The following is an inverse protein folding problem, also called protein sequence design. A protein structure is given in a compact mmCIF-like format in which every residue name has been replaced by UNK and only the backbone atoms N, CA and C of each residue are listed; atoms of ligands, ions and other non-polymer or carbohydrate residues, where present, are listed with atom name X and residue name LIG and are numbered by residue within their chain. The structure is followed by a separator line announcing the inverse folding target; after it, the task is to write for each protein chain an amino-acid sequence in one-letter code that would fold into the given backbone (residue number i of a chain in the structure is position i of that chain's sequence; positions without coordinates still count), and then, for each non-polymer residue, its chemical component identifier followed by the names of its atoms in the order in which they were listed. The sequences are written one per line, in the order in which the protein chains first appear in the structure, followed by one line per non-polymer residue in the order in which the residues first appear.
data_IF_604487553701
#
_entry.id   IF_604487553701
#
_cell.length_a   1.000
_cell.length_b   1.000
_cell.length_c   1.000
_cell.angle_alpha   90.00
_cell.angle_beta   90.00
_cell.angle_gamma   90.00
#
_symmetry.space_group_name_H-M   'P 1'
#
loop_
_entity.id
_entity.type
_entity.pdbx_description
1 polymer ?
#
# COMPACT_ATOMS: atom_id res chain seq x y z
N UNK A 1 -1.15 -107.40 28.16
CA UNK A 1 -2.71 -107.62 28.46
C UNK A 1 -3.30 -108.96 27.88
N UNK A 2 -3.11 -110.13 29.39
CA UNK A 2 -3.40 -111.39 29.44
C UNK A 2 -4.61 -112.08 28.20
N UNK A 3 -4.09 -113.11 27.57
CA UNK A 3 -5.54 -113.41 26.46
C UNK A 3 -6.22 -114.39 27.54
N UNK A 4 -7.84 -114.55 26.66
CA UNK A 4 -8.86 -114.87 27.05
C UNK A 4 -8.80 -116.40 26.43
N UNK A 5 -8.85 -117.39 27.78
CA UNK A 5 -8.34 -118.94 26.91
C UNK A 5 -9.53 -119.71 26.85
N UNK A 6 -10.22 -120.64 26.65
CA UNK A 6 -11.35 -121.59 26.64
C UNK A 6 -11.07 -122.41 27.74
N UNK A 7 -11.54 -122.42 28.96
CA UNK A 7 -11.09 -123.88 29.88
C UNK A 7 -11.41 -124.95 29.19
N UNK A 8 -10.44 -126.23 29.54
CA UNK A 8 -10.35 -127.37 28.76
C UNK A 8 -11.69 -127.94 29.72
N UNK A 9 -12.27 -128.62 29.39
CA UNK A 9 -13.34 -129.59 29.66
C UNK A 9 -12.47 -130.69 30.78
N UNK A 10 -13.41 -131.00 32.10
CA UNK A 10 -13.01 -132.37 32.78
C UNK A 10 -13.93 -133.64 32.38
N UNK A 11 -13.21 -134.40 31.96
CA UNK A 11 -13.92 -135.76 31.56
C UNK A 11 -15.25 -136.19 32.45
N UNK A 12 -15.86 -136.68 32.00
CA UNK A 12 -17.39 -137.17 32.91
C UNK A 12 -16.20 -139.19 33.56
N UNK A 13 -16.63 -139.01 34.71
CA UNK A 13 -16.59 -140.29 35.43
C UNK A 13 -17.28 -141.28 34.97
N UNK A 14 -16.67 -142.03 34.45
CA UNK A 14 -17.28 -143.69 34.49
C UNK A 14 -18.15 -144.41 35.79
N UNK A 15 -19.18 -145.27 35.33
CA UNK A 15 -20.01 -145.25 36.41
C UNK A 15 -19.50 -145.65 37.38
N UNK A 16 -18.96 -145.31 38.59
CA UNK A 16 -18.97 -145.92 39.76
C UNK A 16 -19.76 -147.03 40.36
N UNK A 17 -18.77 -148.08 41.36
CA UNK A 17 -18.91 -149.32 41.78
C UNK A 17 -20.24 -149.18 42.72
N UNK A 18 -20.97 -150.12 42.79
CA UNK A 18 -22.35 -149.97 43.84
C UNK A 18 -22.45 -150.91 44.73
N UNK A 19 -22.45 -150.70 46.13
CA UNK A 19 -22.87 -152.09 46.91
C UNK A 19 -23.68 -153.38 46.34
N UNK A 20 -23.90 -153.25 45.62
CA UNK A 20 -24.88 -154.23 44.80
C UNK A 20 -24.45 -154.68 43.70
N UNK A 21 -23.19 -154.80 43.17
CA UNK A 21 -22.82 -155.34 42.04
C UNK A 21 -22.03 -156.46 42.50
N UNK A 22 -22.06 -157.54 41.21
CA UNK A 22 -21.27 -158.77 41.49
C UNK A 22 -19.65 -158.60 41.91
N UNK A 23 -18.80 -159.67 42.14
CA UNK A 23 -17.61 -159.25 42.33
C UNK A 23 -17.19 -159.00 41.04
N UNK A 24 -17.78 -159.27 39.40
CA UNK A 24 -17.19 -159.20 38.52
C UNK A 24 -17.33 -157.73 38.11
N UNK A 25 -18.77 -157.27 38.28
CA UNK A 25 -19.03 -155.77 38.39
C UNK A 25 -18.41 -154.67 39.13
N UNK A 26 -18.18 -155.28 39.80
CA UNK A 26 -17.18 -154.23 40.82
C UNK A 26 -15.82 -153.83 40.13
N UNK A 27 -15.07 -154.91 39.83
CA UNK A 27 -14.07 -154.78 39.67
C UNK A 27 -13.86 -154.36 37.79
N UNK A 28 -15.22 -154.63 37.00
CA UNK A 28 -15.26 -153.70 35.92
C UNK A 28 -15.19 -152.47 35.66
N UNK A 29 -16.06 -151.92 36.90
CA UNK A 29 -16.09 -150.71 37.29
C UNK A 29 -15.14 -149.84 38.13
N UNK A 30 -14.36 -150.38 38.84
CA UNK A 30 -13.71 -149.94 40.00
C UNK A 30 -12.77 -149.34 39.46
N UNK A 31 -11.55 -150.13 38.58
CA UNK A 31 -10.33 -150.10 37.84
C UNK A 31 -10.12 -148.86 36.97
N UNK A 32 -11.99 -148.90 35.97
CA UNK A 32 -11.67 -147.81 34.75
C UNK A 32 -12.00 -146.27 35.55
N UNK A 33 -12.67 -146.21 36.96
CA UNK A 33 -13.35 -145.43 37.78
C UNK A 33 -11.68 -144.61 38.33
N UNK A 34 -11.09 -145.50 39.09
CA UNK A 34 -9.80 -144.75 39.97
C UNK A 34 -9.19 -144.33 38.91
N UNK A 35 -8.94 -144.90 37.34
CA UNK A 35 -8.26 -144.87 36.65
C UNK A 35 -8.21 -143.29 36.25
N UNK A 36 -9.94 -143.05 36.06
CA UNK A 36 -10.25 -141.60 35.29
C UNK A 36 -9.75 -140.31 36.75
N UNK A 37 -9.94 -141.19 38.21
CA UNK A 37 -9.99 -140.36 38.84
C UNK A 37 -8.59 -139.69 39.26
N UNK A 38 -7.06 -140.46 38.72
CA UNK A 38 -6.16 -139.78 38.72
C UNK A 38 -6.14 -138.71 37.35
N UNK A 39 -6.89 -138.68 36.48
CA UNK A 39 -6.65 -138.03 35.26
C UNK A 39 -7.42 -136.99 35.56
N UNK A 40 -8.37 -136.89 36.57
CA UNK A 40 -9.52 -135.61 36.93
C UNK A 40 -8.80 -134.66 37.76
N UNK A 41 -7.67 -134.80 38.21
CA UNK A 41 -6.92 -133.97 39.40
C UNK A 41 -5.99 -132.96 37.70
N UNK A 42 -5.47 -133.22 37.35
CA UNK A 42 -4.88 -132.45 36.32
C UNK A 42 -5.65 -131.91 34.97
N UNK A 43 -6.78 -132.13 35.04
CA UNK A 43 -7.64 -131.35 34.45
C UNK A 43 -8.46 -130.54 34.99
N UNK A 44 -8.68 -130.16 36.35
CA UNK A 44 -9.21 -129.68 37.61
C UNK A 44 -8.03 -128.68 37.63
N UNK A 45 -6.77 -129.12 37.83
CA UNK A 45 -5.91 -128.11 37.92
C UNK A 45 -5.12 -127.51 36.78
N UNK A 46 -5.57 -127.77 35.08
CA UNK A 46 -5.32 -126.78 34.42
C UNK A 46 -6.88 -125.81 34.19
N UNK A 47 -7.99 -126.66 34.11
CA UNK A 47 -9.47 -125.95 34.47
C UNK A 47 -8.84 -124.68 34.92
N UNK A 48 -8.83 -125.03 36.42
CA UNK A 48 -8.87 -123.90 37.68
C UNK A 48 -7.58 -122.82 37.06
N UNK A 49 -6.37 -122.99 36.51
CA UNK A 49 -5.61 -122.51 35.95
C UNK A 49 -6.05 -121.02 34.70
N UNK A 50 -6.64 -122.12 33.87
CA UNK A 50 -7.60 -121.26 32.85
C UNK A 50 -8.34 -120.26 32.98
N UNK A 51 -9.41 -120.79 34.39
CA UNK A 51 -10.44 -119.41 34.67
C UNK A 51 -9.75 -118.82 35.17
N UNK A 52 -8.89 -119.10 36.12
CA UNK A 52 -7.91 -117.55 36.76
C UNK A 52 -7.07 -117.08 35.82
N UNK A 53 -6.65 -117.45 35.04
CA UNK A 53 -6.17 -116.77 33.89
C UNK A 53 -7.66 -115.82 32.78
N UNK A 54 -8.42 -116.08 33.04
CA UNK A 54 -9.21 -115.30 32.35
C UNK A 54 -9.94 -114.40 33.56
N UNK A 55 -10.09 -114.60 35.03
CA UNK A 55 -10.31 -113.86 35.60
C UNK A 55 -9.03 -112.84 35.37
N UNK A 56 -8.34 -112.45 35.50
CA UNK A 56 -6.79 -112.04 35.62
C UNK A 56 -7.30 -111.12 34.31
N UNK A 57 -7.40 -111.34 32.89
CA UNK A 57 -7.91 -110.70 31.67
C UNK A 57 -8.48 -109.81 31.48
N UNK A 58 -10.10 -110.17 32.46
CA UNK A 58 -10.69 -109.41 32.75
C UNK A 58 -10.65 -108.32 33.33
N UNK A 59 -10.27 -108.57 34.82
CA UNK A 59 -9.36 -107.31 35.50
C UNK A 59 -8.95 -106.08 34.82
N UNK A 60 -7.70 -107.16 34.15
CA UNK A 60 -7.06 -106.06 33.26
C UNK A 60 -7.54 -105.38 32.32
N UNK A 61 -8.62 -106.06 31.55
CA UNK A 61 -9.78 -105.15 31.00
C UNK A 61 -10.57 -104.10 31.48
N UNK A 62 -11.28 -104.57 32.68
CA UNK A 62 -11.73 -103.44 33.25
C UNK A 62 -11.29 -101.97 33.54
N UNK A 63 -9.93 -102.70 34.07
CA UNK A 63 -8.94 -101.04 34.60
C UNK A 63 -8.38 -100.49 33.46
N UNK A 64 -8.07 -100.92 32.27
CA UNK A 64 -7.75 -100.50 30.61
C UNK A 64 -9.22 -99.53 30.51
N UNK A 65 -10.32 -99.80 30.49
CA UNK A 65 -11.80 -99.42 30.38
C UNK A 65 -12.11 -98.39 31.18
N UNK A 66 -11.22 -98.28 32.57
CA UNK A 66 -12.09 -97.36 33.39
C UNK A 66 -10.61 -96.12 33.32
N UNK A 67 -9.53 -96.83 33.06
CA UNK A 67 -8.17 -95.21 32.54
C UNK A 67 -9.02 -94.86 31.22
N UNK A 68 -9.66 -95.85 30.11
CA UNK A 68 -9.89 -94.99 28.80
C UNK A 68 -11.02 -93.80 28.67
N UNK A 69 -12.30 -94.35 29.70
CA UNK A 69 -12.69 -93.33 30.77
C UNK A 69 -12.26 -92.09 31.03
N UNK A 70 -11.42 -92.14 31.96
CA UNK A 70 -11.13 -91.16 32.59
C UNK A 70 -10.31 -90.28 31.74
N UNK A 71 -9.19 -90.96 30.68
CA UNK A 71 -9.00 -89.67 29.43
C UNK A 71 -10.13 -89.54 28.61
N UNK A 72 -10.91 -89.83 28.44
CA UNK A 72 -12.27 -89.27 27.75
C UNK A 72 -13.32 -88.48 28.60
N UNK A 73 -13.26 -88.27 29.79
CA UNK A 73 -13.30 -87.31 30.72
C UNK A 73 -12.55 -86.25 31.01
N UNK A 74 -11.08 -86.46 30.73
CA UNK A 74 -10.00 -85.56 30.67
C UNK A 74 -10.06 -84.70 29.27
N UNK A 75 -10.50 -85.21 28.11
CA UNK A 75 -10.64 -84.79 26.98
C UNK A 75 -11.77 -83.87 27.07
N UNK A 76 -12.93 -84.29 27.22
CA UNK A 76 -13.85 -83.39 27.42
C UNK A 76 -13.93 -82.02 27.99
N UNK A 77 -13.10 -81.96 29.60
CA UNK A 77 -12.96 -80.90 30.16
C UNK A 77 -12.06 -80.04 29.75
N UNK A 78 -10.89 -80.56 29.11
CA UNK A 78 -9.98 -79.75 27.88
C UNK A 78 -11.07 -79.46 26.95
N UNK A 79 -11.86 -79.90 26.06
CA UNK A 79 -12.55 -79.18 24.87
C UNK A 79 -13.25 -77.80 25.56
N UNK A 80 -14.09 -77.73 26.85
CA UNK A 80 -15.34 -77.31 27.14
C UNK A 80 -13.89 -75.68 27.53
N UNK A 81 -12.65 -76.00 28.42
CA UNK A 81 -12.17 -75.02 28.58
C UNK A 81 -11.41 -74.39 27.25
N UNK A 82 -11.47 -74.50 26.18
CA UNK A 82 -10.93 -74.38 24.92
C UNK A 82 -12.03 -73.69 24.65
N UNK A 83 -13.49 -74.18 24.32
CA UNK A 83 -14.56 -73.33 23.82
C UNK A 83 -14.66 -72.05 25.02
N UNK A 84 -14.50 -71.63 26.45
CA UNK A 84 -14.40 -71.13 27.15
C UNK A 84 -13.63 -69.57 26.47
N UNK A 85 -11.90 -70.22 26.53
CA UNK A 85 -11.28 -69.42 26.21
C UNK A 85 -11.33 -69.17 24.51
N UNK A 86 -12.56 -69.20 23.66
CA UNK A 86 -12.43 -69.19 22.05
C UNK A 86 -13.71 -67.84 22.09
N UNK A 87 -14.45 -68.26 22.96
CA UNK A 87 -15.44 -66.91 23.23
C UNK A 87 -14.69 -66.01 24.00
N UNK A 88 -14.13 -65.72 25.14
CA UNK A 88 -13.13 -64.63 25.35
C UNK A 88 -12.32 -64.08 24.19
N UNK A 89 -11.22 -64.95 23.33
CA UNK A 89 -10.98 -64.04 22.34
C UNK A 89 -12.02 -63.62 21.49
N UNK A 90 -12.88 -64.13 20.62
CA UNK A 90 -14.11 -63.49 20.00
C UNK A 90 -14.32 -62.14 20.78
N UNK A 91 -14.70 -62.13 21.96
CA UNK A 91 -15.47 -61.20 22.99
C UNK A 91 -14.24 -59.96 23.11
N UNK A 92 -13.18 -60.24 22.95
CA UNK A 92 -11.90 -59.31 22.67
C UNK A 92 -12.00 -58.42 21.08
N UNK A 93 -12.04 -59.60 20.27
CA UNK A 93 -12.24 -59.21 18.81
C UNK A 93 -12.85 -57.66 18.72
N UNK A 94 -14.35 -57.89 19.25
CA UNK A 94 -15.38 -57.63 19.01
C UNK A 94 -15.51 -56.43 19.71
N UNK A 95 -14.44 -56.07 21.09
CA UNK A 95 -14.45 -55.15 21.84
C UNK A 95 -13.11 -54.05 20.42
N UNK A 96 -12.14 -54.70 20.28
CA UNK A 96 -10.82 -54.00 19.31
C UNK A 96 -11.50 -53.35 18.00
N UNK A 97 -12.84 -54.20 17.25
CA UNK A 97 -13.55 -53.43 16.30
C UNK A 97 -14.15 -52.10 16.49
N UNK A 98 -14.67 -52.31 17.75
CA UNK A 98 -15.69 -51.03 18.23
C UNK A 98 -14.98 -49.91 18.46
N UNK A 99 -13.52 -50.63 19.32
CA UNK A 99 -12.33 -49.47 19.11
C UNK A 99 -12.23 -48.96 17.95
N UNK A 100 -11.81 -49.50 16.74
CA UNK A 100 -11.06 -49.12 15.94
C UNK A 100 -12.38 -47.95 14.91
N UNK A 101 -14.12 -48.80 15.33
CA UNK A 101 -15.02 -48.05 14.43
C UNK A 101 -15.16 -46.43 15.42
N UNK A 102 -15.02 -46.40 16.47
CA UNK A 102 -14.81 -44.80 17.64
C UNK A 102 -13.39 -44.36 16.95
N UNK A 103 -12.54 -44.80 16.37
CA UNK A 103 -10.90 -44.15 15.94
C UNK A 103 -11.12 -43.51 14.50
N UNK A 104 -11.66 -44.45 13.88
CA UNK A 104 -12.41 -43.65 12.82
C UNK A 104 -12.98 -42.39 12.52
N UNK A 105 -14.25 -42.64 13.16
CA UNK A 105 -15.18 -41.59 13.53
C UNK A 105 -14.74 -40.22 13.93
N UNK A 106 -13.80 -40.34 15.02
CA UNK A 106 -12.42 -39.17 15.25
C UNK A 106 -11.81 -38.49 14.42
N UNK A 107 -11.74 -39.91 13.88
CA UNK A 107 -10.29 -39.18 12.53
C UNK A 107 -11.11 -38.05 11.40
N UNK A 108 -12.44 -39.02 11.14
CA UNK A 108 -13.39 -37.91 9.86
C UNK A 108 -13.88 -36.85 10.35
N UNK A 109 -14.20 -36.75 12.06
CA UNK A 109 -14.30 -35.74 12.69
C UNK A 109 -13.22 -34.38 12.85
N UNK A 110 -12.29 -35.09 13.09
CA UNK A 110 -10.70 -33.75 12.86
C UNK A 110 -10.75 -33.44 11.47
N UNK A 111 -10.63 -34.13 10.20
CA UNK A 111 -10.87 -33.93 9.15
C UNK A 111 -12.02 -33.26 8.66
N UNK A 112 -13.17 -33.16 9.29
CA UNK A 112 -14.07 -32.11 9.24
C UNK A 112 -13.44 -30.54 9.79
N UNK A 113 -13.03 -30.75 10.86
CA UNK A 113 -12.89 -29.76 11.19
C UNK A 113 -11.66 -28.77 10.81
N UNK A 114 -10.34 -29.49 10.22
CA UNK A 114 -9.28 -29.27 9.54
C UNK A 114 -10.35 -28.37 8.05
N UNK A 115 -11.01 -29.04 7.19
CA UNK A 115 -11.50 -28.08 6.27
C UNK A 115 -12.42 -27.38 7.03
N UNK A 116 -13.02 -26.89 7.83
CA UNK A 116 -13.50 -25.96 8.43
C UNK A 116 -12.57 -24.81 8.57
N UNK A 117 -11.59 -24.84 9.17
CA UNK A 117 -10.36 -24.46 9.39
C UNK A 117 -9.82 -23.67 8.15
N UNK A 118 -9.43 -24.52 7.03
CA UNK A 118 -9.18 -23.99 5.72
C UNK A 118 -10.03 -23.02 4.82
N UNK A 119 -10.98 -23.36 5.39
CA UNK A 119 -12.28 -22.31 4.60
C UNK A 119 -12.20 -21.27 5.36
N UNK A 120 -12.16 -21.18 6.59
CA UNK A 120 -11.82 -19.90 7.10
C UNK A 120 -10.72 -19.14 6.63
N UNK A 121 -9.68 -19.83 6.32
CA UNK A 121 -7.83 -19.34 6.47
C UNK A 121 -8.47 -18.41 5.09
N UNK A 122 -9.06 -19.38 4.08
CA UNK A 122 -9.36 -18.69 2.52
C UNK A 122 -10.14 -17.38 2.81
N UNK A 123 -11.33 -16.94 3.62
CA UNK A 123 -12.28 -15.75 4.30
C UNK A 123 -11.48 -14.52 4.36
N UNK A 124 -10.36 -15.36 5.65
CA UNK A 124 -9.09 -14.28 5.84
C UNK A 124 -8.51 -13.67 5.11
N UNK A 125 -8.26 -14.78 4.16
CA UNK A 125 -6.78 -14.04 3.21
C UNK A 125 -7.69 -13.36 2.34
N UNK A 126 -9.31 -13.75 1.23
CA UNK A 126 -10.11 -12.48 0.82
C UNK A 126 -10.02 -11.24 1.42
N UNK A 127 -10.29 -11.35 2.57
CA UNK A 127 -10.86 -9.97 3.10
C UNK A 127 -9.64 -8.88 3.51
N UNK A 128 -8.35 -9.63 3.77
CA UNK A 128 -6.82 -9.12 4.18
C UNK A 128 -6.90 -8.08 2.22
N UNK A 129 -7.28 -9.43 1.13
CA UNK A 129 -6.75 -8.62 -0.25
C UNK A 129 -7.83 -7.50 -0.54
N UNK A 130 -9.30 -7.04 0.08
CA UNK A 130 -10.08 -6.15 0.07
C UNK A 130 -9.88 -5.46 0.65
N UNK A 131 -9.13 -5.29 1.98
CA UNK A 131 -8.36 -4.35 2.92
C UNK A 131 -7.34 -3.87 2.05
N UNK A 132 -6.27 -4.16 1.68
CA UNK A 132 -5.27 -3.81 0.98
C UNK A 132 -6.04 -3.19 -0.76
N UNK A 133 -6.96 -3.33 -0.88
CA UNK A 133 -7.16 -2.71 -2.61
C UNK A 133 -8.19 -1.51 -1.97
N UNK A 134 -8.51 -1.40 -1.01
CA UNK A 134 -9.17 0.02 0.04
C UNK A 134 -7.71 0.70 0.39
N UNK A 135 -6.98 -0.08 0.91
CA UNK A 135 -5.79 1.37 1.38
C UNK A 135 -5.27 1.81 0.55
N UNK A 136 -4.81 1.05 -1.22
CA UNK A 136 -4.59 1.74 -2.25
C UNK A 136 -5.51 2.97 -3.12
N UNK A 137 -7.01 2.40 -3.02
CA UNK A 137 -7.81 3.68 -3.34
C UNK A 137 -7.59 4.70 -2.29
N UNK A 138 -7.63 4.82 -1.29
CA UNK A 138 -7.49 5.86 0.06
C UNK A 138 -6.30 6.65 -0.47
N UNK A 139 -5.12 5.85 -0.73
CA UNK A 139 -3.64 6.49 -0.92
C UNK A 139 -3.71 7.55 -2.29
N UNK A 140 -4.47 6.83 -3.55
CA UNK A 140 -4.80 7.51 -4.43
C UNK A 140 -5.18 8.90 -4.57
N UNK A 141 -6.62 8.45 -3.80
CA UNK A 141 -7.41 9.51 -3.52
C UNK A 141 -6.79 10.67 -2.79
N UNK A 142 -5.93 10.41 -1.79
CA UNK A 142 -5.22 11.26 -0.75
C UNK A 142 -4.02 11.91 -1.78
N UNK A 143 -3.37 11.24 -2.42
CA UNK A 143 -2.38 11.99 -3.69
C UNK A 143 -2.94 12.94 -4.58
N UNK A 144 -4.00 12.43 -4.94
CA UNK A 144 -5.01 13.67 -6.13
C UNK A 144 -5.57 14.89 -5.57
N UNK A 145 -5.94 14.63 -4.07
CA UNK A 145 -6.09 15.86 -3.07
C UNK A 145 -4.95 16.61 -2.60
N UNK A 146 -3.77 16.01 -2.56
CA UNK A 146 -2.08 17.05 -2.52
C UNK A 146 -1.80 17.63 -3.50
N UNK A 147 -2.24 17.06 -4.75
CA UNK A 147 -1.97 17.38 -6.36
C UNK A 147 -3.09 18.87 -6.57
N UNK A 148 -4.44 18.48 -6.12
CA UNK A 148 -5.34 19.62 -6.20
C UNK A 148 -5.25 20.86 -5.46
N UNK A 149 -4.48 20.80 -3.90
CA UNK A 149 -4.12 21.86 -3.40
C UNK A 149 -3.04 22.37 -3.44
N UNK A 150 -2.07 21.63 -4.35
CA UNK A 150 -0.49 22.58 -4.84
C UNK A 150 -1.09 23.41 -5.88
N UNK A 151 -1.89 22.62 -6.93
CA UNK A 151 -2.51 23.52 -7.91
C UNK A 151 -3.44 25.24 -7.52
N UNK A 152 -4.05 24.60 -6.69
CA UNK A 152 -4.79 25.76 -5.88
C UNK A 152 -3.99 26.75 -5.45
N UNK A 153 -2.96 26.16 -4.47
CA UNK A 153 -1.97 27.60 -4.54
C UNK A 153 -0.97 28.13 -5.31
N UNK A 154 -0.62 27.21 -6.44
CA UNK A 154 -0.14 27.87 -7.46
C UNK A 154 -0.56 29.20 -7.91
N UNK A 155 -2.14 28.49 -8.68
CA UNK A 155 -3.60 29.70 -8.94
C UNK A 155 -2.87 30.94 -8.06
N UNK A 156 -3.33 30.90 -6.90
CA UNK A 156 -3.13 31.74 -6.37
C UNK A 156 -2.27 32.42 -5.93
N UNK A 157 -0.86 32.10 -5.91
CA UNK A 157 -0.02 33.10 -6.74
C UNK A 157 0.17 33.75 -7.53
N UNK A 158 -0.16 32.93 -8.76
CA UNK A 158 -0.38 33.42 -10.35
C UNK A 158 -1.35 34.46 -10.06
N UNK A 159 -2.28 34.19 -9.52
CA UNK A 159 -3.37 35.53 -9.25
C UNK A 159 -2.94 36.79 -8.16
N UNK A 160 -2.02 36.37 -7.41
CA UNK A 160 -1.96 37.56 -6.54
C UNK A 160 -0.64 38.26 -7.14
N UNK A 161 0.48 37.70 -8.07
CA UNK A 161 1.43 38.41 -8.90
C UNK A 161 0.58 39.09 -9.79
N UNK A 162 -0.18 38.77 -10.99
CA UNK A 162 -0.62 39.17 -11.89
C UNK A 162 -1.88 40.20 -11.73
N UNK A 163 -2.10 40.63 -10.25
CA UNK A 163 -2.86 42.02 -10.19
C UNK A 163 -2.27 42.96 -10.11
N UNK A 164 -1.25 43.43 -10.07
CA UNK A 164 -0.24 44.65 -9.55
C UNK A 164 0.51 44.82 -11.05
N UNK A 165 0.38 44.65 -12.25
CA UNK A 165 1.02 44.58 -13.50
C UNK A 165 -0.13 44.81 -14.40
N UNK A 166 -0.52 45.73 -15.28
CA UNK A 166 -1.37 45.83 -16.07
C UNK A 166 -0.22 46.09 -18.01
N UNK A 167 -0.84 45.69 -19.21
CA UNK A 167 -0.74 45.83 -19.79
C UNK A 167 -1.25 46.71 -20.96
N UNK A 168 -1.47 47.74 -21.47
CA UNK A 168 -1.79 48.51 -22.16
C UNK A 168 -1.67 48.66 -23.54
N UNK A 169 -2.25 49.00 -24.34
CA UNK A 169 -2.15 49.11 -25.95
C UNK A 169 -2.63 50.32 -26.35
N UNK A 170 -3.12 51.65 -25.50
CA UNK A 170 -3.14 52.35 -25.72
C UNK A 170 -2.07 53.49 -26.06
N UNK A 171 -2.23 54.30 -27.19
CA UNK A 171 -1.31 55.00 -28.15
C UNK A 171 -0.81 56.31 -27.01
N UNK A 172 -0.17 56.06 -26.78
CA UNK A 172 0.26 57.01 -24.95
C UNK A 172 1.71 57.45 -25.73
N UNK A 173 1.85 59.20 -25.63
CA UNK A 173 3.00 60.01 -25.86
C UNK A 173 3.47 60.17 -24.04
N UNK A 174 4.60 59.87 -24.08
CA UNK A 174 5.33 60.50 -22.63
C UNK A 174 5.13 61.91 -22.33
N UNK A 175 5.09 62.01 -21.39
CA UNK A 175 4.94 63.82 -20.79
C UNK A 175 4.01 63.65 -19.50
N UNK A 176 4.61 64.59 -18.78
CA UNK A 176 4.17 65.25 -17.49
C UNK A 176 2.60 65.06 -17.16
N UNK A 177 2.07 65.12 -16.15
CA UNK A 177 0.67 64.73 -15.29
C UNK A 177 -0.05 63.99 -16.43
N UNK A 178 -1.60 64.19 -16.16
CA UNK A 178 -2.67 63.01 -15.90
C UNK A 178 -2.08 62.45 -17.78
N UNK A 179 -2.15 60.85 -17.64
CA UNK A 179 -2.01 60.45 -18.97
C UNK A 179 -2.60 59.13 -18.28
N UNK A 180 -3.94 58.68 -19.43
CA UNK A 180 -4.80 57.73 -19.28
C UNK A 180 -4.04 56.32 -20.06
N UNK A 181 -4.88 55.18 -19.59
CA UNK A 181 -4.52 53.88 -20.47
C UNK A 181 -5.54 53.20 -20.02
N UNK A 182 -5.96 51.96 -21.43
CA UNK A 182 -6.72 51.48 -20.98
C UNK A 182 -6.04 49.95 -20.98
N UNK A 183 -5.92 49.29 -19.95
CA UNK A 183 -5.53 47.70 -19.52
C UNK A 183 -6.32 46.85 -18.81
N UNK A 184 -6.22 45.84 -18.30
CA UNK A 184 -7.22 44.50 -18.38
C UNK A 184 -8.15 45.02 -17.01
N UNK A 185 -9.26 44.61 -16.87
CA UNK A 185 -10.10 44.90 -16.25
C UNK A 185 -9.80 44.04 -14.32
N UNK A 186 -9.97 44.12 -13.18
CA UNK A 186 -9.78 43.64 -12.41
C UNK A 186 -8.71 43.40 -11.76
N UNK A 187 -7.83 44.44 -12.14
CA UNK A 187 -6.11 44.65 -11.53
C UNK A 187 -6.31 45.07 -10.05
N UNK A 188 -5.66 45.39 -9.43
CA UNK A 188 -5.21 45.54 -7.81
C UNK A 188 -4.16 47.19 -7.86
N UNK A 189 -4.61 48.19 -9.45
CA UNK A 189 -4.21 49.58 -8.97
C UNK A 189 -5.26 50.39 -8.06
N UNK A 190 -4.77 50.84 -7.18
CA UNK A 190 -5.35 51.64 -5.81
C UNK A 190 -4.97 53.38 -6.39
N UNK A 191 -5.39 54.02 -6.44
CA UNK A 191 -4.87 55.81 -5.96
C UNK A 191 -4.36 55.89 -5.25
N UNK A 192 -3.44 56.91 -5.41
CA UNK A 192 -2.07 57.06 -4.32
C UNK A 192 -1.13 55.84 -4.94
N UNK A 193 -0.90 54.61 -5.69
CA UNK A 193 0.10 53.61 -5.81
C UNK A 193 1.11 54.13 -6.67
N UNK A 194 2.08 54.34 -6.27
CA UNK A 194 3.19 54.74 -7.37
C UNK A 194 3.41 53.76 -8.38
N UNK A 195 3.05 53.78 -10.15
CA UNK A 195 3.96 53.06 -10.69
C UNK A 195 4.51 53.63 -11.87
N UNK A 196 5.12 52.46 -12.60
CA UNK A 196 6.01 52.63 -13.93
C UNK A 196 5.34 51.91 -15.15
N UNK A 197 4.83 52.87 -15.98
CA UNK A 197 4.52 52.19 -17.40
C UNK A 197 5.65 52.32 -18.30
N UNK A 198 6.40 51.24 -18.60
CA UNK A 198 6.87 50.82 -19.98
C UNK A 198 6.68 50.31 -21.21
N UNK A 199 6.98 50.96 -22.00
CA UNK A 199 7.00 50.43 -23.43
C UNK A 199 7.99 48.94 -23.85
N UNK A 200 7.07 48.41 -24.38
CA UNK A 200 7.99 46.87 -24.01
C UNK A 200 8.97 46.19 -25.62
N UNK A 201 8.88 47.29 -27.02
CA UNK A 201 9.25 47.56 -27.82
C UNK A 201 10.58 48.69 -27.69
N UNK A 202 10.14 49.46 -26.83
CA UNK A 202 11.66 50.45 -26.72
C UNK A 202 11.58 50.69 -25.03
N UNK A 203 12.15 49.66 -23.91
CA UNK A 203 12.16 49.83 -22.93
C UNK A 203 12.88 51.38 -22.21
N UNK A 204 13.48 51.88 -22.90
CA UNK A 204 13.98 53.21 -22.52
C UNK A 204 13.01 54.22 -22.65
N UNK A 205 11.96 53.80 -22.98
CA UNK A 205 10.80 54.45 -23.22
C UNK A 205 9.95 54.28 -21.80
N UNK A 206 10.00 55.18 -20.64
CA UNK A 206 9.35 55.13 -19.48
C UNK A 206 8.50 56.28 -18.92
N UNK A 207 7.01 55.96 -17.95
CA UNK A 207 6.35 56.89 -17.45
C UNK A 207 6.14 56.32 -15.70
N UNK A 208 6.56 57.42 -15.19
CA UNK A 208 6.16 57.07 -13.74
C UNK A 208 5.66 58.09 -12.80
N UNK A 209 4.58 57.61 -12.14
CA UNK A 209 3.61 58.25 -11.14
C UNK A 209 2.84 57.56 -10.04
N UNK A 210 2.31 58.45 -9.28
CA UNK A 210 1.26 58.19 -8.78
C UNK A 210 -0.45 57.87 -9.21
N UNK A 211 -0.90 56.77 -9.31
CA UNK A 211 -2.36 56.25 -10.24
C UNK A 211 -2.93 57.24 -9.23
N UNK A 212 -3.72 58.35 -10.55
CA UNK A 212 -4.59 59.03 -9.94
C UNK A 212 -6.18 58.83 -9.61
N UNK A 213 -6.49 57.29 -10.89
CA UNK A 213 -7.95 56.49 -10.52
C UNK A 213 -7.75 55.51 -11.52
N UNK A 214 -8.13 54.11 -11.38
CA UNK A 214 -8.88 52.84 -11.82
C UNK A 214 -10.06 52.72 -11.45
N UNK A 215 -10.72 52.01 -12.82
CA UNK A 215 -11.89 52.02 -12.87
C UNK A 215 -11.77 50.42 -13.10
N UNK A 216 -11.91 49.29 -12.23
CA UNK A 216 -11.96 48.16 -12.18
C UNK A 216 -12.73 47.09 -13.41
N UNK A 217 -13.62 47.61 -13.32
CA UNK A 217 -14.90 47.48 -13.91
C UNK A 217 -14.71 47.55 -15.83
N UNK A 218 -13.73 48.53 -16.33
CA UNK A 218 -13.75 48.54 -17.44
C UNK A 218 -11.92 48.84 -18.00
N UNK A 219 -11.21 49.16 -16.77
CA UNK A 219 -9.83 48.64 -17.09
C UNK A 219 -9.20 49.65 -17.51
N UNK A 220 -10.49 51.35 -17.41
CA UNK A 220 -9.59 52.94 -17.33
C UNK A 220 -8.26 52.71 -16.45
N UNK A 221 -7.72 53.18 -16.55
CA UNK A 221 -6.28 53.77 -15.52
C UNK A 221 -6.11 55.23 -16.33
N UNK A 222 -5.95 55.84 -14.89
CA UNK A 222 -5.08 57.13 -14.77
C UNK A 222 -3.62 57.35 -14.07
N UNK A 223 -2.98 57.81 -14.95
CA UNK A 223 -1.72 57.89 -13.65
C UNK A 223 -1.45 59.33 -13.71
N UNK A 224 -0.74 60.03 -13.06
CA UNK A 224 -0.27 61.35 -12.96
C UNK A 224 1.20 61.06 -12.80
N UNK A 225 1.62 61.59 -14.15
CA UNK A 225 3.33 61.42 -14.55
C UNK A 225 3.86 62.53 -13.85
N UNK A 226 4.97 61.95 -13.46
CA UNK A 226 5.85 63.29 -12.76
C UNK A 226 7.38 62.14 -13.12
N UNK A 227 7.64 61.83 -14.10
CA UNK A 227 8.90 61.11 -14.45
C UNK A 227 9.03 60.10 -15.72
N UNK A 228 9.72 60.80 -16.51
CA UNK A 228 9.51 60.18 -17.79
C UNK A 228 10.48 60.45 -18.88
N UNK A 229 10.54 59.30 -19.95
CA UNK A 229 11.81 58.97 -21.12
C UNK A 229 10.86 58.75 -22.45
N UNK A 230 11.96 59.48 -23.50
CA UNK A 230 11.06 59.47 -24.71
C UNK A 230 10.23 60.27 -24.72
N UNK A 231 9.85 60.53 -26.67
CA UNK A 231 9.16 61.52 -26.88
C UNK A 231 7.97 61.01 -27.84
N UNK A 232 8.41 59.44 -28.61
CA UNK A 232 7.60 59.06 -29.25
C UNK A 232 5.69 58.50 -28.50
N UNK A 233 4.92 58.12 -29.17
CA UNK A 233 4.13 57.62 -28.56
C UNK A 233 4.20 56.10 -28.79
N UNK A 234 3.76 55.25 -28.04
CA UNK A 234 3.93 53.68 -27.91
C UNK A 234 2.49 53.05 -27.44
N UNK A 235 2.06 51.99 -28.05
CA UNK A 235 1.26 51.16 -28.03
C UNK A 235 1.41 49.96 -27.21
N UNK A 236 2.30 49.71 -26.43
CA UNK A 236 2.44 48.26 -25.75
C UNK A 236 3.24 48.43 -24.58
N UNK A 237 2.68 49.14 -23.81
CA UNK A 237 3.01 49.34 -22.44
C UNK A 237 2.48 47.94 -21.54
N UNK A 238 3.83 48.33 -20.65
CA UNK A 238 3.38 47.29 -19.54
C UNK A 238 3.68 48.18 -18.26
N UNK A 239 2.60 47.93 -17.00
CA UNK A 239 2.51 48.71 -16.25
C UNK A 239 2.33 48.27 -14.74
N UNK A 240 3.45 48.64 -13.77
CA UNK A 240 3.58 47.95 -12.40
C UNK A 240 4.41 48.47 -11.49
N UNK A 241 3.82 48.21 -9.74
CA UNK A 241 4.25 49.13 -8.63
C UNK A 241 5.52 49.71 -9.07
N UNK A 242 5.86 50.38 -8.53
CA UNK A 242 7.30 51.38 -8.47
C UNK A 242 7.26 51.83 -7.13
N UNK A 243 8.71 52.43 -7.15
CA UNK A 243 9.11 53.57 -5.71
C UNK A 243 8.98 54.47 -6.26
N UNK A 244 8.93 55.70 -5.48
CA UNK A 244 8.42 57.18 -6.11
C UNK A 244 9.72 57.71 -5.53
N UNK A 245 10.48 58.14 -6.50
CA UNK A 245 11.55 58.83 -6.69
C UNK A 245 11.19 60.40 -6.22
N UNK A 246 12.09 61.31 -5.34
CA UNK A 246 12.22 62.76 -4.72
C UNK A 246 12.03 63.51 -5.54
N UNK A 247 11.43 64.11 -6.36
CA UNK A 247 11.15 65.53 -7.19
C UNK A 247 10.04 66.15 -6.78
N UNK A 248 9.74 67.13 -6.81
CA UNK A 248 8.79 68.30 -6.85
C UNK A 248 8.31 69.09 -8.38
N UNK A 249 9.15 68.40 -9.14
CA UNK A 249 8.64 68.61 -10.32
C UNK A 249 8.86 67.81 -11.34
N UNK A 250 7.84 67.58 -12.46
CA UNK A 250 7.91 66.14 -13.73
C UNK A 250 9.54 66.16 -13.95
N UNK A 251 10.36 64.98 -14.09
CA UNK A 251 11.28 64.91 -14.57
C UNK A 251 11.47 64.22 -15.89
N UNK A 252 12.09 64.59 -16.98
CA UNK A 252 12.73 63.96 -17.69
C UNK A 252 13.77 63.53 -18.57
N UNK A 253 14.15 62.20 -18.58
CA UNK A 253 15.69 62.09 -18.86
C UNK A 253 15.88 62.11 -20.30
N UNK A 254 16.79 62.60 -20.89
CA UNK A 254 16.79 62.95 -22.30
C UNK A 254 18.41 62.28 -22.60
N UNK A 255 18.39 61.47 -23.95
CA UNK A 255 19.81 61.43 -24.53
C UNK A 255 19.86 61.47 -25.98
N UNK A 256 18.82 62.25 -26.32
CA UNK A 256 19.15 63.19 -27.91
C UNK A 256 18.06 64.52 -27.50
N UNK A 257 18.21 65.11 -28.07
CA UNK A 257 17.79 66.54 -28.98
C UNK A 257 16.26 66.89 -28.70
N UNK A 258 16.23 67.75 -27.46
CA UNK A 258 14.52 67.39 -27.06
C UNK A 258 13.93 68.81 -27.07
N UNK A 259 13.10 69.37 -27.65
CA UNK A 259 11.98 70.14 -26.84
C UNK A 259 11.96 70.52 -25.65
N UNK A 260 11.95 71.52 -24.80
CA UNK A 260 11.57 71.68 -23.62
C UNK A 260 10.22 72.24 -23.39
N UNK A 261 9.22 71.60 -22.30
CA UNK A 261 7.98 72.18 -22.24
C UNK A 261 8.26 72.53 -20.38
N UNK A 262 7.45 74.06 -20.58
CA UNK A 262 7.51 74.64 -19.12
C UNK A 262 7.26 73.14 -17.84
N UNK A 263 7.73 73.46 -16.55
CA UNK A 263 7.01 72.13 -15.69
C UNK A 263 7.86 71.33 -15.75
N UNK A 264 8.96 71.28 -16.20
CA UNK A 264 9.68 69.73 -15.99
C UNK A 264 11.31 69.70 -15.98
N UNK A 265 11.80 69.19 -15.04
CA UNK A 265 13.42 69.31 -15.43
C UNK A 265 14.06 68.14 -16.12
N UNK A 266 15.00 68.79 -16.95
CA UNK A 266 15.24 68.19 -18.03
C UNK A 266 16.84 67.34 -17.52
N UNK A 267 16.91 65.65 -17.56
CA UNK A 267 17.99 65.50 -17.17
C UNK A 267 18.74 64.77 -18.36
N UNK A 268 20.07 65.45 -19.04
CA UNK A 268 20.79 65.42 -19.75
C UNK A 268 21.72 64.14 -19.79
N UNK A 269 21.44 63.10 -19.98
CA UNK A 269 22.13 61.99 -19.91
C UNK A 269 22.90 60.91 -20.99
N UNK A 270 23.31 61.86 -21.98
CA UNK A 270 24.11 61.59 -23.06
C UNK A 270 25.24 62.94 -23.82
N UNK A 271 26.32 62.53 -23.95
CA UNK A 271 27.11 63.62 -24.96
C UNK A 271 26.17 63.98 -25.78
N UNK A 272 26.77 65.73 -26.46
CA UNK A 272 25.86 65.80 -27.64
C UNK A 272 24.44 66.49 -28.02
N UNK A 273 23.58 66.44 -26.66
CA UNK A 273 22.30 66.70 -27.01
C UNK A 273 21.91 68.44 -27.00
N UNK A 274 21.13 68.81 -27.64
CA UNK A 274 20.55 69.69 -27.44
C UNK A 274 19.21 70.04 -26.66
N UNK A 275 18.86 70.81 -25.78
CA UNK A 275 17.90 70.79 -24.92
C UNK A 275 17.56 72.18 -25.80
N UNK A 276 16.21 72.58 -26.68
CA UNK A 276 15.61 73.29 -27.40
C UNK A 276 14.77 74.17 -26.36
N UNK A 277 14.57 75.03 -25.46
CA UNK A 277 13.86 76.13 -24.86
C UNK A 277 12.40 76.27 -25.28
N UNK A 278 11.46 76.05 -25.36
CA UNK A 278 9.90 76.77 -25.93
C UNK A 278 10.30 78.55 -25.89
N UNK A 279 9.27 78.71 -26.99
CA UNK A 279 9.14 80.06 -27.30
C UNK A 279 7.86 80.34 -27.25
N UNK A 280 6.62 79.50 -27.28
CA UNK A 280 5.47 80.18 -27.35
C UNK A 280 4.70 79.48 -26.00
N UNK A 281 3.67 79.47 -25.50
CA UNK A 281 2.56 79.10 -24.52
C UNK A 281 3.49 79.56 -23.34
N UNK A 282 4.06 80.56 -23.12
CA UNK A 282 4.92 80.90 -21.93
C UNK A 282 4.51 81.71 -20.89
N UNK A 283 4.40 81.68 -19.53
CA UNK A 283 3.48 82.33 -18.58
C UNK A 283 4.93 83.08 -17.58
N UNK A 284 4.33 83.91 -16.83
CA UNK A 284 5.40 83.89 -15.58
C UNK A 284 5.51 82.84 -14.71
N UNK A 285 4.71 81.52 -14.68
CA UNK A 285 4.80 80.53 -13.85
C UNK A 285 5.87 79.52 -14.68
N UNK A 286 5.95 79.33 -16.10
CA UNK A 286 6.59 78.66 -16.84
C UNK A 286 8.24 78.44 -15.96
N UNK A 287 8.41 77.37 -15.67
CA UNK A 287 9.81 76.97 -15.41
C UNK A 287 10.29 75.90 -15.81
N UNK A 288 11.45 75.98 -15.94
CA UNK A 288 12.05 74.78 -16.36
C UNK A 288 13.72 74.49 -15.78
N UNK A 289 13.78 73.20 -15.05
CA UNK A 289 15.10 72.81 -14.83
C UNK A 289 15.51 72.35 -15.47
N UNK A 290 17.10 72.03 -15.14
CA UNK A 290 18.11 71.29 -16.55
C UNK A 290 19.59 70.95 -15.62
N UNK A 291 19.58 69.62 -15.56
CA UNK A 291 20.32 69.36 -14.96
C UNK A 291 21.87 68.01 -15.73
N UNK A 292 22.98 68.35 -15.75
CA UNK A 292 23.95 67.78 -16.57
C UNK A 292 24.22 66.30 -16.02
N UNK A 293 23.82 65.12 -16.24
CA UNK A 293 24.33 63.94 -15.60
C UNK A 293 24.97 63.27 -16.35
N UNK A 294 25.19 63.56 -17.56
CA UNK A 294 26.37 62.84 -18.49
C UNK A 294 27.81 63.50 -18.64
N UNK A 295 28.98 63.23 -18.98
CA UNK A 295 29.91 63.82 -19.09
C UNK A 295 30.16 65.05 -20.08
N UNK A 296 30.48 65.66 -19.68
CA UNK A 296 30.89 67.17 -20.33
C UNK A 296 31.10 66.82 -21.79
N UNK A 297 30.66 67.53 -22.62
CA UNK A 297 30.74 67.31 -24.21
C UNK A 297 30.80 68.90 -24.53
N UNK A 298 31.85 69.13 -25.53
CA UNK A 298 31.79 70.66 -26.26
C UNK A 298 30.52 70.65 -27.18
N UNK A 299 29.72 69.68 -27.36
CA UNK A 299 28.49 69.78 -28.25
C UNK A 299 27.37 69.75 -27.00
N UNK A 300 27.16 69.63 -25.87
CA UNK A 300 26.16 69.82 -25.35
C UNK A 300 25.15 71.55 -25.35
N UNK A 301 24.23 72.00 -25.49
CA UNK A 301 23.74 73.05 -25.50
C UNK A 301 22.42 73.22 -25.08
N UNK A 302 22.02 74.45 -24.44
CA UNK A 302 21.05 74.67 -24.81
C UNK A 302 20.71 75.78 -25.08
N UNK A 303 19.19 75.69 -26.33
CA UNK A 303 18.88 76.32 -27.08
C UNK A 303 17.98 77.17 -26.85
N UNK A 304 18.62 78.72 -26.60
CA UNK A 304 17.57 79.14 -26.37
C UNK A 304 16.27 80.43 -27.50
N UNK A 305 16.90 79.52 -28.43
CA UNK A 305 16.23 79.67 -30.06
C UNK A 305 16.42 81.74 -29.53
N UNK A 306 15.27 81.92 -29.56
CA UNK A 306 14.75 84.10 -29.91
C UNK A 306 14.46 84.65 -28.33
N UNK A 307 14.68 83.69 -27.50
CA UNK A 307 14.05 84.03 -26.23
C UNK A 307 15.49 84.41 -25.63
N UNK A 308 15.17 85.59 -24.98
CA UNK A 308 16.65 86.29 -24.25
C UNK A 308 16.48 85.62 -22.82
N UNK A 309 18.27 85.52 -22.70
CA UNK A 309 18.51 85.12 -21.11
C UNK A 309 18.78 85.92 -20.05
N UNK A 310 18.41 86.61 -19.11
CA UNK A 310 19.08 87.64 -18.53
C UNK A 310 19.47 88.73 -18.71
N UNK A 311 19.07 89.15 -20.08
CA UNK A 311 19.14 90.21 -20.46
C UNK A 311 20.16 90.44 -21.86
N UNK A 312 20.71 88.85 -22.27
CA UNK A 312 21.70 88.32 -23.05
C UNK A 312 21.12 88.16 -24.42
N UNK A 313 21.34 88.10 -25.05
CA UNK A 313 21.10 87.87 -26.47
C UNK A 313 21.05 86.44 -27.03
N UNK A 314 19.78 85.97 -27.26
CA UNK A 314 19.34 84.59 -27.61
C UNK A 314 20.01 83.79 -28.43
N UNK A 315 20.19 82.47 -28.18
CA UNK A 315 21.41 81.45 -28.89
C UNK A 315 21.79 80.40 -28.31
N UNK A 316 22.31 79.55 -28.49
CA UNK A 316 22.94 78.58 -28.11
C UNK A 316 23.76 78.42 -26.67
N UNK A 317 23.64 77.85 -25.73
CA UNK A 317 24.45 78.41 -24.10
C UNK A 317 25.86 76.87 -24.08
N UNK A 318 26.73 76.77 -24.06
CA UNK A 318 27.43 75.03 -23.73
C UNK A 318 27.11 75.05 -22.49
N UNK A 319 26.87 73.92 -21.99
CA UNK A 319 27.38 73.27 -20.65
C UNK A 319 28.65 72.71 -20.92
N UNK A 320 29.80 73.35 -19.78
CA UNK A 320 31.11 73.05 -19.31
C UNK A 320 31.62 72.68 -18.32
N UNK A 321 30.54 72.50 -17.03
CA UNK A 321 30.53 71.83 -16.00
C UNK A 321 30.09 70.40 -15.52
N UNK A 322 30.94 69.28 -15.17
CA UNK A 322 30.12 68.17 -14.37
C UNK A 322 29.12 68.55 -13.66
N UNK A 323 28.03 68.07 -13.45
CA UNK A 323 26.39 67.94 -12.37
C UNK A 323 26.35 69.72 -12.82
N UNK A 324 26.76 70.23 -13.79
CA UNK A 324 25.65 71.39 -13.64
C UNK A 324 24.34 71.63 -13.40
N UNK A 325 23.95 72.58 -12.76
CA UNK A 325 22.46 72.42 -12.45
C UNK A 325 21.54 73.93 -12.78
N UNK A 326 20.40 74.14 -13.24
CA UNK A 326 20.35 75.69 -13.78
C UNK A 326 18.74 75.55 -13.70
N UNK A 327 17.86 76.33 -12.53
CA UNK A 327 16.64 76.45 -12.84
C UNK A 327 15.85 77.41 -13.16
N UNK A 328 15.76 77.66 -14.28
CA UNK A 328 15.59 78.85 -14.97
C UNK A 328 13.47 79.44 -14.98
N UNK A 329 13.12 80.68 -14.80
CA UNK A 329 12.03 80.97 -14.69
C UNK A 329 11.41 81.89 -16.09
N UNK A 330 10.61 82.28 -16.80
CA UNK A 330 10.10 82.83 -17.49
C UNK A 330 9.12 84.13 -17.21
N UNK A 331 10.29 85.12 -17.42
CA UNK A 331 9.06 86.66 -17.12
C UNK A 331 8.64 86.71 -17.83
N UNK A 332 7.12 86.81 -17.91
CA UNK A 332 6.48 87.51 -19.04
C UNK A 332 6.52 89.01 -19.39
N UNK A 333 7.03 89.79 -18.18
CA UNK A 333 6.79 91.45 -18.32
C UNK A 333 8.08 91.68 -18.84
N UNK A 334 8.96 90.74 -18.95
CA UNK A 334 10.76 91.17 -19.69
C UNK A 334 10.33 90.71 -21.02
N UNK A 335 9.57 89.74 -21.34
CA UNK A 335 9.75 88.45 -22.37
C UNK A 335 10.75 87.76 -22.27
N UNK A 336 11.80 87.35 -21.74
CA UNK A 336 13.03 86.56 -21.70
C UNK A 336 13.01 85.27 -20.60
N UNK A 337 13.63 84.23 -20.07
CA UNK A 337 14.26 83.60 -19.04
C UNK A 337 15.15 84.29 -18.07
N UNK A 338 14.56 83.83 -17.04
CA UNK A 338 15.63 84.53 -15.85
C UNK A 338 16.15 83.27 -14.78
#
# INVERSE_FOLDING_TARGET
MTDIVTPTPIDALPPAPSPGDTAAEFNAKSFPFVAAEVLMVPQINTAATQTNQNAVAADERAVAADASKSAAQAAAATATTKAGEAVGSATAAAGSATAASTSAGNAAGSATAASGSASAAAGSATAASGSATAANTAKTGAEAARDAAEDFRDQAEVFATQQLKGSSTTSVTPGAGAKSFTIEASRSFVTGMYVVATSTSDPATQMSGPVQSYDPATGALVIAVDTFSGASAKSDWVIGVAAKGSSGMAQQVITGNTTAVPGVIYVIAAANVTLTLPTTGLSSDSKIGIRLAAAVSRNQVIDFLTVNFRGQTPGQRFIDKKGFGLDIKYNATRGEWV
#
